data_IF_121892689187
#
_entry.id   IF_121892689187
#
_cell.length_a   1.000
_cell.length_b   1.000
_cell.length_c   1.000
_cell.angle_alpha   90.00
_cell.angle_beta   90.00
_cell.angle_gamma   90.00
#
_symmetry.space_group_name_H-M   'P 1'
#
loop_
_entity.id
_entity.type
_entity.pdbx_description
1 polymer ?
2 polymer ?
3 polymer ?
4 polymer ?
5 non-polymer ?
6 non-polymer ?
7 non-polymer ?
8 non-polymer ?
9 non-polymer ?
10 non-polymer ?
11 water ?
#
loop_
_entity_poly.entity_id
_entity_poly.type
_entity_poly.pdbx_seq_one_letter_code
_entity_poly.pdbx_strand_id
2 'polydeoxyribonucleotide' '(DC)(DG)(DG)(DC)(8OG)(DT)(DA)(DC)(DG)' ?
3 'polydeoxyribonucleotide' '(DC)(DG)(DT)(DA)' ?
4 'polydeoxyribonucleotide' '(DG)(DC)(DC)(DG)' ?
#
# COMPACT_ATOMS: atom_id res chain seq x y z
N UNK A 10 17.50 -16.32 -8.89
CA UNK A 10 16.58 -15.43 -8.14
C UNK A 10 17.35 -14.31 -7.40
N UNK A 11 17.24 -13.07 -7.86
CA UNK A 11 17.96 -11.99 -7.18
C UNK A 11 17.36 -11.66 -5.82
N UNK A 12 18.18 -11.04 -4.97
CA UNK A 12 17.81 -10.90 -3.57
C UNK A 12 16.80 -9.80 -3.30
N UNK A 13 16.76 -8.76 -4.13
CA UNK A 13 15.84 -7.64 -3.92
C UNK A 13 14.61 -7.80 -4.80
N UNK A 14 13.44 -7.44 -4.25
CA UNK A 14 12.21 -7.62 -5.02
C UNK A 14 12.17 -6.75 -6.27
N UNK A 15 12.87 -5.62 -6.29
CA UNK A 15 12.86 -4.72 -7.44
C UNK A 15 13.71 -5.22 -8.60
N UNK A 16 14.41 -6.34 -8.43
CA UNK A 16 15.25 -6.96 -9.44
C UNK A 16 14.55 -8.07 -10.21
N UNK A 17 13.28 -8.33 -9.93
CA UNK A 17 12.62 -9.44 -10.56
C UNK A 17 11.16 -9.10 -10.80
N UNK A 18 10.58 -9.59 -11.89
CA UNK A 18 9.14 -9.42 -12.09
C UNK A 18 8.34 -10.17 -11.06
N UNK A 19 7.30 -9.52 -10.53
CA UNK A 19 6.36 -10.17 -9.63
C UNK A 19 4.95 -9.89 -10.14
N UNK A 20 4.28 -10.87 -10.72
CA UNK A 20 2.94 -10.64 -11.25
C UNK A 20 1.91 -10.67 -10.12
N UNK A 21 0.72 -10.21 -10.45
CA UNK A 21 -0.34 -10.10 -9.46
C UNK A 21 -0.79 -11.48 -9.02
N UNK A 22 -1.01 -12.36 -9.97
CA UNK A 22 -1.37 -13.74 -9.68
C UNK A 22 -0.20 -14.65 -10.05
N UNK A 23 -0.06 -15.74 -9.30
CA UNK A 23 1.14 -16.55 -9.42
C UNK A 23 0.81 -18.01 -9.08
N UNK A 24 1.86 -18.78 -8.73
CA UNK A 24 1.79 -20.24 -8.67
C UNK A 24 2.04 -20.78 -7.27
N UNK A 25 2.09 -19.91 -6.27
CA UNK A 25 2.40 -20.32 -4.90
C UNK A 25 1.55 -19.55 -3.90
N UNK A 26 0.28 -19.35 -4.25
CA UNK A 26 -0.61 -18.47 -3.49
C UNK A 26 -0.74 -18.91 -2.03
N UNK A 27 -1.01 -20.20 -1.81
CA UNK A 27 -1.20 -20.66 -0.44
C UNK A 27 0.05 -20.51 0.41
N UNK A 28 1.22 -20.77 -0.18
CA UNK A 28 2.45 -20.66 0.57
C UNK A 28 2.75 -19.21 0.92
N UNK A 29 2.54 -18.30 -0.02
CA UNK A 29 2.84 -16.91 0.26
C UNK A 29 1.87 -16.34 1.29
N UNK A 30 0.60 -16.75 1.24
CA UNK A 30 -0.37 -16.28 2.22
C UNK A 30 0.02 -16.69 3.64
N UNK A 31 0.53 -17.90 3.81
CA UNK A 31 0.91 -18.36 5.13
C UNK A 31 2.09 -17.57 5.66
N UNK A 32 3.09 -17.34 4.83
CA UNK A 32 4.23 -16.53 5.26
C UNK A 32 3.81 -15.11 5.59
N UNK A 33 2.85 -14.56 4.84
CA UNK A 33 2.38 -13.21 5.12
C UNK A 33 1.57 -13.11 6.42
N UNK A 34 0.91 -14.18 6.87
CA UNK A 34 0.32 -14.21 8.22
C UNK A 34 1.42 -14.02 9.28
N UNK A 35 2.52 -14.76 9.13
CA UNK A 35 3.60 -14.63 10.11
C UNK A 35 4.22 -13.24 10.04
N UNK A 36 4.32 -12.68 8.84
CA UNK A 36 4.84 -11.33 8.70
C UNK A 36 3.96 -10.33 9.43
N UNK A 37 2.65 -10.43 9.20
CA UNK A 37 1.70 -9.54 9.85
C UNK A 37 1.78 -9.68 11.36
N UNK A 38 1.85 -10.91 11.85
CA UNK A 38 1.92 -11.14 13.29
C UNK A 38 3.19 -10.53 13.87
N UNK A 39 4.30 -10.64 13.15
CA UNK A 39 5.54 -10.02 13.58
C UNK A 39 5.38 -8.51 13.71
N UNK A 40 4.71 -7.89 12.75
CA UNK A 40 4.48 -6.45 12.84
C UNK A 40 3.62 -6.07 14.03
N UNK A 41 2.63 -6.90 14.36
CA UNK A 41 1.81 -6.60 15.53
C UNK A 41 2.61 -6.66 16.81
N UNK A 42 3.74 -7.35 16.81
CA UNK A 42 4.60 -7.40 17.99
C UNK A 42 5.75 -6.40 17.93
N UNK A 43 5.83 -5.58 16.88
CA UNK A 43 6.91 -4.63 16.75
C UNK A 43 8.20 -5.20 16.21
N UNK A 44 8.16 -6.39 15.61
CA UNK A 44 9.37 -7.05 15.13
C UNK A 44 9.49 -6.78 13.63
N UNK A 45 10.00 -5.59 13.32
CA UNK A 45 10.05 -5.14 11.91
C UNK A 45 10.99 -5.99 11.07
N UNK A 46 12.09 -6.46 11.66
CA UNK A 46 13.03 -7.28 10.89
C UNK A 46 12.42 -8.60 10.47
N UNK A 47 11.75 -9.26 11.42
CA UNK A 47 11.07 -10.51 11.09
C UNK A 47 9.96 -10.28 10.09
N UNK A 48 9.22 -9.18 10.23
CA UNK A 48 8.17 -8.87 9.27
C UNK A 48 8.76 -8.77 7.87
N UNK A 49 9.90 -8.09 7.74
CA UNK A 49 10.52 -7.91 6.44
C UNK A 49 10.99 -9.25 5.87
N UNK A 50 11.61 -10.09 6.68
CA UNK A 50 12.06 -11.37 6.12
C UNK A 50 10.87 -12.21 5.65
N UNK A 51 9.80 -12.28 6.45
CA UNK A 51 8.66 -13.09 6.02
C UNK A 51 7.98 -12.50 4.79
N UNK A 52 7.90 -11.17 4.69
CA UNK A 52 7.36 -10.55 3.47
C UNK A 52 8.25 -10.84 2.27
N UNK A 53 9.56 -10.72 2.45
CA UNK A 53 10.49 -10.98 1.36
C UNK A 53 10.42 -12.44 0.89
N UNK A 54 10.36 -13.39 1.84
CA UNK A 54 10.25 -14.80 1.49
C UNK A 54 8.96 -15.07 0.74
N UNK A 55 7.86 -14.50 1.21
CA UNK A 55 6.61 -14.65 0.49
C UNK A 55 6.74 -14.11 -0.92
N UNK A 56 7.38 -12.94 -1.06
CA UNK A 56 7.49 -12.30 -2.37
C UNK A 56 8.34 -13.13 -3.32
N UNK A 57 9.36 -13.81 -2.80
CA UNK A 57 10.17 -14.70 -3.64
C UNK A 57 9.28 -15.77 -4.26
N UNK A 58 8.37 -16.32 -3.48
CA UNK A 58 7.51 -17.38 -4.02
C UNK A 58 6.56 -16.84 -5.08
N UNK A 59 6.11 -15.59 -4.93
CA UNK A 59 5.28 -14.95 -5.95
C UNK A 59 5.99 -14.83 -7.28
N UNK A 60 7.32 -14.71 -7.25
CA UNK A 60 8.12 -14.49 -8.44
C UNK A 60 8.54 -15.78 -9.12
N UNK A 61 8.30 -16.93 -8.51
CA UNK A 61 8.69 -18.20 -9.09
C UNK A 61 7.81 -18.55 -10.29
N UNK A 62 8.36 -19.28 -11.27
CA UNK A 62 7.62 -19.55 -12.49
C UNK A 62 6.67 -20.73 -12.39
N UNK A 63 6.69 -21.46 -11.29
CA UNK A 63 5.87 -22.66 -11.14
C UNK A 63 5.69 -22.95 -9.65
N UNK A 64 4.80 -23.89 -9.30
CA UNK A 64 4.59 -24.21 -7.89
C UNK A 64 5.80 -24.89 -7.25
N UNK A 65 6.06 -24.53 -5.99
CA UNK A 65 6.95 -25.32 -5.14
C UNK A 65 6.22 -26.58 -4.72
N UNK A 66 6.79 -27.74 -5.07
CA UNK A 66 6.25 -29.03 -4.70
C UNK A 66 7.13 -29.80 -3.73
N UNK A 67 8.40 -29.45 -3.62
CA UNK A 67 9.30 -30.20 -2.77
C UNK A 67 10.24 -29.23 -2.09
N UNK A 68 10.69 -29.60 -0.89
CA UNK A 68 11.52 -28.71 -0.09
C UNK A 68 12.80 -28.32 -0.81
N UNK A 69 13.37 -29.25 -1.59
CA UNK A 69 14.64 -28.98 -2.27
C UNK A 69 14.55 -27.79 -3.21
N UNK A 70 13.35 -27.45 -3.68
CA UNK A 70 13.21 -26.30 -4.56
C UNK A 70 13.43 -24.97 -3.84
N UNK A 71 13.52 -24.96 -2.51
CA UNK A 71 13.87 -23.74 -1.78
C UNK A 71 15.37 -23.54 -1.66
N UNK A 72 16.17 -24.56 -1.95
CA UNK A 72 17.61 -24.43 -1.83
C UNK A 72 18.12 -23.29 -2.69
N UNK A 73 18.90 -22.41 -2.08
CA UNK A 73 19.44 -21.31 -2.82
C UNK A 73 18.48 -20.15 -3.05
N UNK A 74 17.20 -20.28 -2.66
CA UNK A 74 16.35 -19.09 -2.79
C UNK A 74 16.68 -18.08 -1.70
N UNK A 75 16.76 -16.80 -2.03
CA UNK A 75 17.02 -15.81 -1.00
C UNK A 75 15.86 -15.68 -0.04
N UNK A 76 16.20 -15.43 1.22
CA UNK A 76 15.27 -15.16 2.32
C UNK A 76 14.59 -16.41 2.84
N UNK A 77 15.02 -17.60 2.42
CA UNK A 77 14.54 -18.85 2.98
C UNK A 77 15.61 -19.47 3.85
N UNK A 78 15.43 -19.38 5.16
CA UNK A 78 16.26 -20.08 6.09
C UNK A 78 15.47 -21.14 6.83
N UNK A 79 15.89 -21.42 8.06
CA UNK A 79 15.32 -22.53 8.81
C UNK A 79 13.84 -22.30 9.09
N UNK A 80 13.45 -21.09 9.47
CA UNK A 80 12.06 -20.84 9.87
C UNK A 80 11.12 -20.88 8.66
N UNK A 81 11.38 -20.06 7.64
CA UNK A 81 10.48 -20.02 6.49
C UNK A 81 10.46 -21.35 5.76
N UNK A 82 11.59 -22.06 5.73
CA UNK A 82 11.62 -23.36 5.08
C UNK A 82 10.75 -24.37 5.82
N UNK A 83 10.76 -24.30 7.16
CA UNK A 83 9.93 -25.22 7.95
C UNK A 83 8.44 -24.96 7.73
N UNK A 84 8.06 -23.69 7.62
CA UNK A 84 6.68 -23.34 7.31
C UNK A 84 6.26 -23.97 5.99
N UNK A 85 7.08 -23.80 4.96
CA UNK A 85 6.75 -24.38 3.66
C UNK A 85 6.70 -25.89 3.75
N UNK A 86 7.67 -26.51 4.43
CA UNK A 86 7.71 -27.96 4.55
C UNK A 86 6.40 -28.48 5.14
N UNK A 87 5.91 -27.84 6.19
CA UNK A 87 4.71 -28.37 6.85
C UNK A 87 3.49 -28.19 5.96
N UNK A 88 3.41 -27.08 5.23
CA UNK A 88 2.31 -26.91 4.28
C UNK A 88 2.38 -27.97 3.19
N UNK A 89 3.57 -28.28 2.69
CA UNK A 89 3.69 -29.30 1.66
C UNK A 89 3.33 -30.68 2.18
N UNK A 90 3.77 -31.00 3.39
CA UNK A 90 3.55 -32.33 3.95
C UNK A 90 2.12 -32.55 4.45
N UNK A 91 1.50 -31.52 5.04
CA UNK A 91 0.24 -31.68 5.76
C UNK A 91 -0.86 -30.74 5.31
N UNK A 92 -0.58 -29.77 4.45
CA UNK A 92 -1.57 -28.81 4.02
C UNK A 92 -1.83 -27.69 5.00
N UNK A 93 -1.16 -27.70 6.14
CA UNK A 93 -1.37 -26.72 7.19
C UNK A 93 -0.05 -26.58 7.97
N UNK A 94 0.22 -25.37 8.44
CA UNK A 94 1.36 -25.11 9.31
C UNK A 94 0.86 -24.77 10.71
N UNK A 95 1.26 -25.57 11.71
CA UNK A 95 0.68 -25.39 13.04
C UNK A 95 0.94 -23.99 13.58
N UNK A 96 2.14 -23.46 13.36
CA UNK A 96 2.45 -22.11 13.84
C UNK A 96 1.50 -21.08 13.25
N UNK A 97 1.27 -21.18 11.94
CA UNK A 97 0.37 -20.26 11.24
C UNK A 97 -1.05 -20.37 11.80
N UNK A 98 -1.55 -21.61 11.97
CA UNK A 98 -2.90 -21.79 12.49
C UNK A 98 -3.02 -21.26 13.92
N UNK A 99 -1.98 -21.46 14.72
CA UNK A 99 -2.00 -20.94 16.09
C UNK A 99 -2.07 -19.41 16.09
N UNK A 100 -1.34 -18.77 15.18
CA UNK A 100 -1.45 -17.32 15.07
C UNK A 100 -2.87 -16.94 14.66
N UNK A 101 -3.40 -17.57 13.62
CA UNK A 101 -4.73 -17.26 13.11
C UNK A 101 -5.79 -17.27 14.20
N UNK A 102 -5.79 -18.28 15.05
CA UNK A 102 -6.87 -18.37 16.03
C UNK A 102 -6.54 -17.65 17.33
N UNK A 103 -5.40 -16.99 17.44
CA UNK A 103 -5.04 -16.35 18.69
C UNK A 103 -5.82 -15.06 18.89
N UNK A 104 -6.18 -14.80 20.14
CA UNK A 104 -6.91 -13.59 20.48
C UNK A 104 -6.09 -12.36 20.15
N UNK A 105 -4.79 -12.41 20.43
CA UNK A 105 -3.91 -11.28 20.13
C UNK A 105 -3.92 -10.95 18.63
N UNK A 106 -3.68 -11.95 17.77
CA UNK A 106 -3.65 -11.67 16.33
C UNK A 106 -5.00 -11.14 15.85
N UNK A 107 -6.08 -11.79 16.26
CA UNK A 107 -7.40 -11.41 15.75
C UNK A 107 -7.77 -9.99 16.15
N UNK A 108 -7.44 -9.61 17.38
CA UNK A 108 -7.82 -8.29 17.87
C UNK A 108 -6.93 -7.21 17.29
N UNK A 109 -5.63 -7.48 17.19
CA UNK A 109 -4.74 -6.50 16.58
C UNK A 109 -5.12 -6.27 15.13
N UNK A 110 -5.52 -7.34 14.42
CA UNK A 110 -5.93 -7.19 13.04
C UNK A 110 -7.19 -6.34 12.93
N UNK A 111 -8.18 -6.63 13.78
CA UNK A 111 -9.42 -5.87 13.81
C UNK A 111 -9.16 -4.40 14.07
N UNK A 112 -8.34 -4.10 15.07
CA UNK A 112 -8.12 -2.70 15.46
C UNK A 112 -7.27 -1.97 14.42
N UNK A 113 -6.18 -2.60 13.94
CA UNK A 113 -5.33 -1.89 12.99
C UNK A 113 -6.02 -1.67 11.65
N UNK A 114 -7.07 -2.44 11.35
CA UNK A 114 -7.86 -2.23 10.15
C UNK A 114 -8.63 -0.92 10.19
N UNK A 115 -8.84 -0.35 11.38
CA UNK A 115 -9.58 0.90 11.50
C UNK A 115 -8.73 2.04 10.98
N UNK A 116 -9.33 2.91 10.15
CA UNK A 116 -8.68 4.14 9.69
C UNK A 116 -8.44 5.06 10.87
N UNK A 117 -7.17 5.38 11.14
CA UNK A 117 -6.78 6.20 12.28
C UNK A 117 -6.14 5.42 13.41
N UNK A 118 -6.08 4.10 13.28
CA UNK A 118 -5.52 3.22 14.30
C UNK A 118 -4.33 2.47 13.71
N UNK A 119 -3.16 2.61 14.34
CA UNK A 119 -2.00 1.84 14.00
C UNK A 119 -1.66 0.79 15.05
N UNK A 120 -0.50 0.16 14.85
CA UNK A 120 -0.11 -0.91 15.77
C UNK A 120 -0.02 -0.38 17.19
N UNK A 121 0.58 0.79 17.37
CA UNK A 121 0.83 1.27 18.73
C UNK A 121 -0.49 1.54 19.45
N UNK A 122 -1.45 2.16 18.77
CA UNK A 122 -2.75 2.40 19.40
C UNK A 122 -3.48 1.09 19.67
N UNK A 123 -3.52 0.19 18.69
CA UNK A 123 -4.22 -1.11 18.86
C UNK A 123 -3.63 -1.88 20.03
N UNK A 124 -2.30 -1.88 20.14
CA UNK A 124 -1.64 -2.58 21.23
C UNK A 124 -2.03 -1.99 22.58
N UNK A 125 -2.12 -0.67 22.67
CA UNK A 125 -2.48 -0.06 23.94
C UNK A 125 -3.91 -0.42 24.33
N UNK A 126 -4.84 -0.33 23.38
CA UNK A 126 -6.20 -0.79 23.61
C UNK A 126 -6.23 -2.25 24.01
N UNK A 127 -5.42 -3.09 23.36
CA UNK A 127 -5.39 -4.51 23.69
C UNK A 127 -4.96 -4.70 25.14
N UNK A 128 -3.90 -4.00 25.55
CA UNK A 128 -3.41 -4.11 26.91
C UNK A 128 -4.42 -3.58 27.92
N UNK A 129 -5.27 -2.63 27.52
CA UNK A 129 -6.33 -2.12 28.39
C UNK A 129 -7.50 -3.08 28.48
N UNK A 130 -7.48 -4.19 27.76
CA UNK A 130 -8.53 -5.17 27.80
C UNK A 130 -9.57 -5.05 26.71
N UNK A 131 -9.43 -4.10 25.79
CA UNK A 131 -10.44 -3.93 24.75
C UNK A 131 -10.26 -4.99 23.67
N UNK A 132 -11.38 -5.44 23.09
CA UNK A 132 -11.36 -6.58 22.18
C UNK A 132 -12.23 -6.42 20.94
N UNK A 133 -13.31 -5.63 20.97
CA UNK A 133 -14.26 -5.55 19.87
C UNK A 133 -14.48 -4.10 19.45
N UNK A 134 -15.08 -3.91 18.27
CA UNK A 134 -15.39 -2.55 17.84
C UNK A 134 -16.40 -1.91 18.77
N UNK A 135 -17.36 -2.70 19.25
CA UNK A 135 -18.34 -2.12 20.17
C UNK A 135 -17.70 -1.71 21.49
N UNK A 136 -16.62 -2.39 21.91
CA UNK A 136 -15.86 -1.89 23.06
C UNK A 136 -15.36 -0.47 22.80
N UNK A 137 -14.89 -0.20 21.58
CA UNK A 137 -14.37 1.13 21.28
C UNK A 137 -15.49 2.15 21.19
N UNK A 138 -16.60 1.79 20.57
CA UNK A 138 -17.72 2.70 20.44
C UNK A 138 -18.26 3.13 21.81
N UNK A 139 -18.22 2.23 22.79
CA UNK A 139 -18.79 2.54 24.09
C UNK A 139 -18.00 3.62 24.84
N UNK A 140 -16.72 3.77 24.51
CA UNK A 140 -15.83 4.71 25.20
C UNK A 140 -15.24 5.69 24.20
N UNK A 141 -16.08 6.52 23.57
CA UNK A 141 -15.60 7.33 22.43
C UNK A 141 -14.85 8.58 22.84
N UNK A 142 -14.85 8.92 24.13
CA UNK A 142 -14.02 10.06 24.57
C UNK A 142 -12.56 9.83 24.22
N UNK A 143 -12.12 8.57 24.20
CA UNK A 143 -10.73 8.23 23.96
C UNK A 143 -10.38 8.10 22.47
N UNK A 144 -11.21 8.62 21.57
CA UNK A 144 -10.96 8.49 20.14
C UNK A 144 -10.68 9.84 19.52
N UNK A 145 -9.76 9.87 18.57
CA UNK A 145 -9.55 11.06 17.77
C UNK A 145 -10.69 11.21 16.78
N UNK A 146 -10.83 12.42 16.23
CA UNK A 146 -11.85 12.64 15.20
C UNK A 146 -11.64 11.69 14.02
N UNK A 147 -10.38 11.47 13.64
CA UNK A 147 -10.08 10.55 12.56
C UNK A 147 -10.55 9.14 12.89
N UNK A 148 -10.28 8.69 14.12
CA UNK A 148 -10.69 7.37 14.55
C UNK A 148 -12.19 7.25 14.64
N UNK A 149 -12.88 8.33 15.04
CA UNK A 149 -14.35 8.28 15.10
C UNK A 149 -14.90 8.04 13.69
N UNK A 150 -14.35 8.74 12.71
CA UNK A 150 -14.79 8.55 11.34
C UNK A 150 -14.44 7.16 10.83
N UNK A 151 -13.24 6.69 11.14
CA UNK A 151 -12.86 5.34 10.74
C UNK A 151 -13.77 4.28 11.32
N UNK A 152 -14.17 4.46 12.58
CA UNK A 152 -15.03 3.48 13.25
C UNK A 152 -16.47 3.56 12.73
N UNK A 153 -16.99 4.77 12.56
CA UNK A 153 -18.34 4.92 12.00
C UNK A 153 -18.43 4.30 10.62
N UNK A 154 -17.42 4.52 9.79
CA UNK A 154 -17.43 4.04 8.40
C UNK A 154 -16.79 2.67 8.23
N UNK A 155 -16.48 1.97 9.32
CA UNK A 155 -15.65 0.78 9.22
C UNK A 155 -16.27 -0.29 8.33
N UNK A 156 -17.59 -0.50 8.44
CA UNK A 156 -18.22 -1.56 7.67
C UNK A 156 -18.07 -1.32 6.18
N UNK A 157 -18.42 -0.11 5.72
CA UNK A 157 -18.24 0.21 4.30
C UNK A 157 -16.77 0.12 3.88
N UNK A 158 -15.86 0.59 4.73
CA UNK A 158 -14.46 0.62 4.37
C UNK A 158 -13.84 -0.78 4.33
N UNK A 159 -14.50 -1.78 4.92
CA UNK A 159 -14.07 -3.16 4.89
C UNK A 159 -14.54 -3.89 3.64
N UNK A 160 -15.35 -3.26 2.85
CA UNK A 160 -15.83 -3.80 1.58
C UNK A 160 -14.88 -3.39 0.47
N UNK A 161 -14.43 -4.29 -0.41
CA UNK A 161 -13.46 -3.89 -1.43
C UNK A 161 -14.03 -2.87 -2.41
N UNK A 162 -13.19 -1.91 -2.79
CA UNK A 162 -13.51 -1.01 -3.89
C UNK A 162 -13.29 -1.80 -5.17
N UNK A 163 -14.23 -1.70 -6.12
CA UNK A 163 -14.13 -2.47 -7.34
C UNK A 163 -13.54 -1.62 -8.46
N UNK A 164 -12.75 -2.26 -9.34
CA UNK A 164 -12.20 -1.52 -10.47
C UNK A 164 -13.31 -0.88 -11.26
N UNK A 165 -14.47 -1.50 -11.28
CA UNK A 165 -15.58 -0.96 -12.04
C UNK A 165 -16.17 0.29 -11.39
N UNK A 166 -15.81 0.58 -10.12
CA UNK A 166 -16.17 1.83 -9.44
C UNK A 166 -15.25 3.00 -9.81
N UNK A 167 -14.04 2.71 -10.27
CA UNK A 167 -12.96 3.69 -10.22
C UNK A 167 -13.17 4.78 -11.26
N UNK A 168 -13.64 4.40 -12.45
CA UNK A 168 -13.72 5.38 -13.54
C UNK A 168 -14.69 6.50 -13.21
N UNK A 169 -15.85 6.18 -12.64
CA UNK A 169 -16.81 7.21 -12.26
C UNK A 169 -16.24 8.12 -11.18
N UNK A 170 -15.54 7.53 -10.22
CA UNK A 170 -14.87 8.31 -9.20
C UNK A 170 -13.78 9.23 -9.78
N UNK A 171 -12.97 8.72 -10.70
CA UNK A 171 -11.96 9.57 -11.32
C UNK A 171 -12.59 10.74 -12.06
N UNK A 172 -13.73 10.51 -12.71
CA UNK A 172 -14.36 11.60 -13.44
C UNK A 172 -14.80 12.70 -12.50
N UNK A 173 -15.31 12.33 -11.31
CA UNK A 173 -15.72 13.31 -10.32
C UNK A 173 -14.52 14.11 -9.82
N UNK A 174 -13.39 13.42 -9.54
CA UNK A 174 -12.18 14.10 -9.11
C UNK A 174 -11.65 15.02 -10.21
N UNK A 175 -11.67 14.53 -11.45
CA UNK A 175 -11.19 15.34 -12.56
C UNK A 175 -12.00 16.62 -12.72
N UNK A 176 -13.33 16.57 -12.49
CA UNK A 176 -14.13 17.78 -12.61
C UNK A 176 -13.67 18.83 -11.60
N UNK A 177 -13.48 18.39 -10.35
CA UNK A 177 -13.06 19.32 -9.31
C UNK A 177 -11.67 19.85 -9.58
N UNK A 178 -10.76 18.98 -10.02
CA UNK A 178 -9.38 19.38 -10.33
C UNK A 178 -9.35 20.39 -11.45
N UNK A 179 -10.17 20.19 -12.49
CA UNK A 179 -10.18 21.10 -13.62
C UNK A 179 -10.67 22.49 -13.27
N UNK A 180 -11.60 22.60 -12.33
CA UNK A 180 -12.05 23.90 -11.86
C UNK A 180 -11.00 24.54 -10.98
N UNK A 181 -10.34 23.72 -10.16
CA UNK A 181 -9.28 24.23 -9.28
C UNK A 181 -8.13 24.77 -10.09
N UNK A 182 -7.76 24.10 -11.18
CA UNK A 182 -6.61 24.51 -11.97
C UNK A 182 -6.74 23.90 -13.37
N UNK A 183 -7.29 24.62 -14.31
CA UNK A 183 -7.41 24.10 -15.67
C UNK A 183 -6.07 23.58 -16.18
N UNK A 184 -6.13 22.41 -16.82
CA UNK A 184 -4.96 21.75 -17.32
C UNK A 184 -4.34 20.77 -16.37
N UNK A 185 -4.75 20.76 -15.11
CA UNK A 185 -4.20 19.79 -14.19
C UNK A 185 -4.79 18.44 -14.51
N UNK A 186 -4.01 17.41 -14.22
CA UNK A 186 -4.34 16.05 -14.62
C UNK A 186 -4.45 15.15 -13.41
N UNK A 187 -5.19 14.06 -13.59
CA UNK A 187 -5.40 13.06 -12.55
C UNK A 187 -4.97 11.73 -13.12
N UNK A 188 -4.09 11.04 -12.42
CA UNK A 188 -3.60 9.72 -12.82
C UNK A 188 -3.93 8.69 -11.75
N UNK A 189 -4.55 7.58 -12.16
CA UNK A 189 -4.80 6.47 -11.25
C UNK A 189 -3.49 5.79 -10.90
N UNK A 190 -3.22 5.65 -9.60
CA UNK A 190 -2.02 4.96 -9.12
C UNK A 190 -2.41 3.83 -8.17
N UNK A 191 -1.55 3.53 -7.20
CA UNK A 191 -1.82 2.45 -6.29
C UNK A 191 -2.07 1.10 -6.94
N UNK A 192 -2.78 0.25 -6.20
CA UNK A 192 -2.95 -1.13 -6.60
C UNK A 192 -3.69 -1.31 -7.91
N UNK A 193 -4.64 -0.42 -8.20
CA UNK A 193 -5.35 -0.54 -9.47
C UNK A 193 -4.39 -0.36 -10.65
N UNK A 194 -3.40 0.51 -10.54
CA UNK A 194 -2.46 0.65 -11.65
C UNK A 194 -1.60 -0.62 -11.84
N UNK A 195 -1.41 -1.40 -10.80
CA UNK A 195 -0.71 -2.68 -10.92
C UNK A 195 -1.59 -3.78 -11.43
N UNK A 196 -2.85 -3.48 -11.76
CA UNK A 196 -3.75 -4.46 -12.32
C UNK A 196 -4.74 -5.07 -11.36
N UNK A 197 -4.75 -4.66 -10.11
CA UNK A 197 -5.68 -5.24 -9.16
C UNK A 197 -7.10 -4.96 -9.60
N UNK A 198 -7.99 -5.93 -9.38
CA UNK A 198 -9.40 -5.74 -9.69
C UNK A 198 -10.20 -5.19 -8.52
N UNK A 199 -9.62 -5.18 -7.34
CA UNK A 199 -10.24 -4.65 -6.13
C UNK A 199 -9.18 -3.86 -5.36
N UNK A 200 -9.64 -3.02 -4.46
CA UNK A 200 -8.71 -2.33 -3.58
C UNK A 200 -9.33 -1.90 -2.28
N UNK A 201 -8.46 -1.53 -1.33
CA UNK A 201 -8.92 -0.97 -0.06
C UNK A 201 -9.23 0.50 -0.20
N UNK A 202 -8.76 1.12 -1.28
CA UNK A 202 -8.98 2.54 -1.53
C UNK A 202 -8.70 2.80 -3.00
N UNK A 203 -8.81 4.07 -3.39
CA UNK A 203 -8.37 4.51 -4.72
C UNK A 203 -7.34 5.60 -4.47
N UNK A 204 -6.22 5.53 -5.20
CA UNK A 204 -5.10 6.45 -5.06
C UNK A 204 -4.95 7.25 -6.35
N UNK A 205 -4.99 8.58 -6.24
CA UNK A 205 -4.90 9.46 -7.41
C UNK A 205 -3.73 10.43 -7.25
N UNK A 206 -2.96 10.57 -8.31
CA UNK A 206 -1.83 11.50 -8.36
C UNK A 206 -2.18 12.65 -9.31
N UNK A 207 -1.99 13.88 -8.84
CA UNK A 207 -2.41 15.09 -9.55
C UNK A 207 -1.17 15.93 -9.86
N UNK A 208 -1.08 16.44 -11.07
CA UNK A 208 0.00 17.34 -11.42
C UNK A 208 -0.51 18.34 -12.45
N UNK A 209 0.40 19.19 -12.94
CA UNK A 209 0.09 20.17 -13.96
C UNK A 209 1.32 20.29 -14.84
N UNK A 210 1.17 20.42 -16.16
CA UNK A 210 2.35 20.39 -17.03
C UNK A 210 3.28 21.58 -16.91
N UNK A 211 2.83 22.68 -16.32
CA UNK A 211 3.67 23.85 -16.11
C UNK A 211 4.20 23.85 -14.68
N UNK A 212 5.50 23.62 -14.54
CA UNK A 212 6.12 23.52 -13.22
C UNK A 212 5.79 24.74 -12.37
N UNK A 213 5.35 24.48 -11.14
CA UNK A 213 4.98 25.52 -10.21
C UNK A 213 3.49 25.82 -10.17
N UNK A 214 2.74 25.52 -11.23
CA UNK A 214 1.32 25.81 -11.23
C UNK A 214 0.56 24.95 -10.23
N UNK A 215 1.14 23.81 -9.82
CA UNK A 215 0.47 22.92 -8.88
C UNK A 215 0.59 23.40 -7.43
N UNK A 216 1.41 24.42 -7.16
CA UNK A 216 1.53 24.93 -5.80
C UNK A 216 0.15 25.34 -5.29
N UNK A 217 -0.20 24.86 -4.10
CA UNK A 217 -1.45 25.27 -3.46
C UNK A 217 -2.70 24.61 -4.01
N UNK A 218 -2.56 23.58 -4.84
CA UNK A 218 -3.67 23.00 -5.57
C UNK A 218 -4.58 22.17 -4.67
N UNK A 219 -4.02 21.37 -3.77
CA UNK A 219 -4.89 20.39 -3.13
C UNK A 219 -5.96 21.01 -2.23
N UNK A 220 -5.68 22.05 -1.46
CA UNK A 220 -6.77 22.71 -0.72
C UNK A 220 -7.91 23.13 -1.62
N UNK A 221 -7.58 23.64 -2.81
CA UNK A 221 -8.59 24.09 -3.75
C UNK A 221 -9.42 22.92 -4.26
N UNK A 222 -8.78 21.78 -4.47
CA UNK A 222 -9.48 20.60 -4.93
C UNK A 222 -10.40 20.10 -3.82
N UNK A 223 -9.89 20.03 -2.59
CA UNK A 223 -10.69 19.46 -1.51
C UNK A 223 -11.90 20.34 -1.22
N UNK A 224 -11.72 21.67 -1.28
CA UNK A 224 -12.84 22.58 -1.03
C UNK A 224 -13.94 22.36 -2.05
N UNK A 225 -13.56 22.11 -3.31
CA UNK A 225 -14.56 21.89 -4.35
C UNK A 225 -15.26 20.53 -4.19
N UNK A 226 -14.52 19.49 -3.85
CA UNK A 226 -15.17 18.20 -3.58
C UNK A 226 -16.10 18.29 -2.39
N UNK A 227 -15.68 18.99 -1.34
CA UNK A 227 -16.56 19.15 -0.18
C UNK A 227 -17.81 19.95 -0.55
N UNK A 228 -17.65 20.97 -1.39
CA UNK A 228 -18.82 21.77 -1.81
C UNK A 228 -19.82 20.93 -2.61
N UNK A 229 -19.35 19.92 -3.32
CA UNK A 229 -20.24 19.03 -4.05
C UNK A 229 -20.85 17.95 -3.17
N UNK A 230 -20.59 17.97 -1.87
CA UNK A 230 -21.19 17.02 -0.96
C UNK A 230 -20.59 15.65 -1.00
N UNK A 231 -19.38 15.50 -1.54
CA UNK A 231 -18.81 14.19 -1.79
C UNK A 231 -17.87 13.72 -0.69
N UNK A 232 -17.51 14.57 0.24
CA UNK A 232 -16.47 14.26 1.23
C UNK A 232 -17.15 13.98 2.56
N UNK A 233 -17.11 12.73 2.97
CA UNK A 233 -17.62 12.34 4.28
C UNK A 233 -16.61 12.65 5.37
N UNK A 234 -15.32 12.62 5.04
CA UNK A 234 -14.31 12.94 6.02
C UNK A 234 -13.04 13.41 5.31
N UNK A 235 -12.48 14.53 5.76
CA UNK A 235 -11.07 14.77 5.50
C UNK A 235 -10.51 15.65 6.61
N UNK A 236 -9.17 15.70 6.66
CA UNK A 236 -8.50 16.32 7.80
C UNK A 236 -8.64 17.85 7.80
N UNK A 237 -8.96 18.47 6.68
CA UNK A 237 -9.07 19.93 6.60
C UNK A 237 -10.50 20.40 6.34
N UNK A 238 -11.50 19.59 6.70
CA UNK A 238 -12.88 19.93 6.36
C UNK A 238 -13.42 21.02 7.28
N UNK A 255 -3.10 27.05 5.46
CA UNK A 255 -2.77 25.67 5.82
C UNK A 255 -2.44 24.79 4.59
N UNK A 256 -1.18 24.78 4.17
CA UNK A 256 -0.79 24.12 2.94
C UNK A 256 -0.70 22.61 3.14
N UNK A 257 -1.09 21.84 2.12
CA UNK A 257 -0.88 20.39 2.18
C UNK A 257 -0.86 19.83 0.77
N UNK A 258 -0.29 18.61 0.64
CA UNK A 258 -0.12 18.00 -0.66
C UNK A 258 -0.56 16.54 -0.71
N UNK A 259 -0.97 15.95 0.42
CA UNK A 259 -1.58 14.64 0.46
C UNK A 259 -2.85 14.73 1.28
N UNK A 260 -3.92 14.09 0.80
CA UNK A 260 -5.18 14.05 1.50
C UNK A 260 -5.65 12.60 1.57
N UNK A 261 -6.06 12.18 2.77
CA UNK A 261 -6.56 10.82 3.02
C UNK A 261 -8.04 10.99 3.39
N UNK A 262 -8.94 10.79 2.45
CA UNK A 262 -10.32 11.16 2.72
C UNK A 262 -11.24 9.96 2.55
N UNK A 263 -12.47 10.17 3.01
CA UNK A 263 -13.55 9.22 2.86
C UNK A 263 -14.59 9.90 1.97
N UNK A 264 -14.92 9.23 0.88
CA UNK A 264 -15.72 9.74 -0.23
C UNK A 264 -17.06 9.03 -0.28
N UNK A 265 -18.10 9.77 -0.68
CA UNK A 265 -19.41 9.20 -0.99
C UNK A 265 -19.44 8.64 -2.42
N UNK A 266 -19.54 7.33 -2.56
CA UNK A 266 -19.59 6.68 -3.88
C UNK A 266 -21.00 6.17 -4.17
N UNK A 267 -21.59 6.50 -5.31
CA UNK A 267 -22.98 6.07 -5.57
C UNK A 267 -23.10 4.55 -5.64
N UNK A 268 -24.28 4.08 -5.28
CA UNK A 268 -24.68 2.68 -5.32
C UNK A 268 -26.15 2.65 -5.73
N UNK A 269 -26.62 1.52 -6.26
CA UNK A 269 -28.04 1.46 -6.64
C UNK A 269 -28.97 1.88 -5.49
N UNK A 270 -29.66 3.01 -5.66
CA UNK A 270 -30.61 3.48 -4.66
C UNK A 270 -30.00 4.10 -3.42
N UNK A 271 -28.67 4.21 -3.36
CA UNK A 271 -28.00 4.64 -2.15
C UNK A 271 -26.57 5.04 -2.45
N UNK A 272 -25.64 4.77 -1.53
CA UNK A 272 -24.25 5.13 -1.68
C UNK A 272 -23.45 4.33 -0.65
N UNK A 273 -22.13 4.34 -0.82
CA UNK A 273 -21.25 3.73 0.17
C UNK A 273 -20.02 4.60 0.36
N UNK A 274 -19.46 4.54 1.57
CA UNK A 274 -18.22 5.24 1.86
C UNK A 274 -17.02 4.47 1.32
N UNK A 275 -16.08 5.21 0.71
CA UNK A 275 -14.87 4.66 0.10
C UNK A 275 -13.70 5.53 0.51
N UNK A 276 -12.54 4.92 0.75
CA UNK A 276 -11.33 5.67 1.01
C UNK A 276 -10.71 6.12 -0.32
N UNK A 277 -10.35 7.40 -0.40
CA UNK A 277 -9.67 7.95 -1.55
C UNK A 277 -8.48 8.75 -1.06
N UNK A 278 -7.32 8.51 -1.69
CA UNK A 278 -6.12 9.28 -1.42
C UNK A 278 -5.80 10.15 -2.61
N UNK A 279 -5.46 11.40 -2.35
CA UNK A 279 -5.06 12.34 -3.37
C UNK A 279 -3.70 12.89 -3.01
N UNK A 280 -2.84 12.98 -4.02
CA UNK A 280 -1.50 13.53 -3.81
C UNK A 280 -1.15 14.41 -5.00
N UNK A 281 -0.53 15.55 -4.71
CA UNK A 281 -0.10 16.51 -5.72
C UNK A 281 1.42 16.44 -5.83
N UNK A 282 1.93 16.48 -7.06
CA UNK A 282 3.37 16.59 -7.27
C UNK A 282 3.64 17.58 -8.40
N UNK A 283 4.73 18.33 -8.32
CA UNK A 283 5.13 19.10 -9.50
C UNK A 283 5.56 18.15 -10.61
N UNK A 284 5.44 18.62 -11.84
CA UNK A 284 5.67 17.72 -12.97
C UNK A 284 7.12 17.22 -12.98
N UNK A 285 8.07 18.02 -12.48
CA UNK A 285 9.45 17.56 -12.37
C UNK A 285 9.57 16.33 -11.47
N UNK A 286 8.70 16.20 -10.49
CA UNK A 286 8.74 15.08 -9.57
C UNK A 286 7.78 13.97 -9.93
N UNK A 287 6.96 14.17 -10.96
CA UNK A 287 5.86 13.25 -11.22
C UNK A 287 6.34 11.81 -11.43
N UNK A 288 7.43 11.55 -12.14
CA UNK A 288 7.86 10.15 -12.27
C UNK A 288 8.19 9.51 -10.94
N UNK A 289 8.78 10.28 -10.02
CA UNK A 289 9.12 9.73 -8.71
C UNK A 289 7.88 9.46 -7.89
N UNK A 290 6.90 10.35 -8.01
CA UNK A 290 5.67 10.18 -7.25
C UNK A 290 4.85 9.05 -7.83
N UNK A 291 4.80 8.97 -9.15
CA UNK A 291 4.08 7.87 -9.78
C UNK A 291 4.70 6.53 -9.40
N UNK A 292 6.03 6.44 -9.41
CA UNK A 292 6.70 5.20 -9.01
C UNK A 292 6.36 4.85 -7.56
N UNK A 293 6.51 5.82 -6.67
CA UNK A 293 6.25 5.56 -5.27
C UNK A 293 4.82 5.16 -4.98
N UNK A 294 3.86 5.93 -5.52
CA UNK A 294 2.44 5.66 -5.26
C UNK A 294 1.90 4.45 -6.04
N UNK A 295 2.62 3.93 -7.04
CA UNK A 295 2.16 2.73 -7.70
C UNK A 295 2.53 1.46 -6.92
N UNK A 296 3.54 1.51 -6.05
CA UNK A 296 3.83 0.36 -5.19
C UNK A 296 4.41 -0.83 -5.94
N UNK A 297 4.22 -2.04 -5.41
CA UNK A 297 3.62 -2.29 -4.10
C UNK A 297 4.45 -1.67 -2.99
N UNK A 298 3.88 -1.66 -1.78
CA UNK A 298 4.61 -1.18 -0.61
C UNK A 298 5.96 -1.90 -0.45
N UNK A 299 5.94 -3.24 -0.55
CA UNK A 299 7.20 -3.94 -0.41
C UNK A 299 8.14 -3.61 -1.57
N UNK A 300 7.61 -3.51 -2.79
CA UNK A 300 8.46 -3.17 -3.93
C UNK A 300 9.17 -1.85 -3.68
N UNK A 301 8.46 -0.84 -3.15
CA UNK A 301 9.08 0.46 -2.95
C UNK A 301 10.12 0.45 -1.83
N UNK A 302 9.84 -0.23 -0.72
CA UNK A 302 10.86 -0.36 0.34
C UNK A 302 12.10 -1.04 -0.20
N UNK A 303 11.90 -2.08 -1.00
CA UNK A 303 13.03 -2.81 -1.57
C UNK A 303 13.78 -1.96 -2.59
N UNK A 304 13.05 -1.18 -3.38
CA UNK A 304 13.68 -0.29 -4.35
C UNK A 304 14.51 0.78 -3.66
N UNK A 305 13.97 1.39 -2.60
CA UNK A 305 14.73 2.39 -1.87
C UNK A 305 15.94 1.77 -1.15
N UNK A 306 15.77 0.56 -0.62
CA UNK A 306 16.88 -0.15 0.00
C UNK A 306 17.96 -0.46 -1.03
N UNK A 307 17.56 -0.95 -2.20
CA UNK A 307 18.51 -1.23 -3.29
C UNK A 307 19.26 0.04 -3.70
N UNK A 308 18.52 1.12 -3.93
CA UNK A 308 19.13 2.38 -4.33
C UNK A 308 20.23 2.80 -3.37
N UNK A 309 19.91 2.81 -2.07
CA UNK A 309 20.86 3.30 -1.08
C UNK A 309 22.00 2.31 -0.90
N UNK A 310 21.68 1.03 -0.73
CA UNK A 310 22.70 0.07 -0.32
C UNK A 310 23.56 -0.41 -1.47
N UNK A 311 22.99 -0.54 -2.67
CA UNK A 311 23.76 -1.04 -3.81
C UNK A 311 24.27 0.08 -4.69
N UNK A 312 23.59 1.21 -4.77
CA UNK A 312 23.96 2.28 -5.68
C UNK A 312 24.38 3.56 -4.99
N UNK A 313 24.22 3.66 -3.67
CA UNK A 313 24.64 4.85 -2.96
C UNK A 313 23.81 6.07 -3.26
N UNK A 314 22.58 5.88 -3.73
CA UNK A 314 21.68 6.96 -4.09
C UNK A 314 20.45 6.91 -3.20
N UNK A 315 19.89 8.07 -2.89
CA UNK A 315 18.78 8.17 -1.94
C UNK A 315 17.48 8.46 -2.71
N UNK A 316 16.50 7.55 -2.61
CA UNK A 316 15.28 7.59 -3.40
C UNK A 316 14.08 7.88 -2.52
N UNK A 317 13.20 8.80 -2.96
CA UNK A 317 11.90 8.93 -2.32
C UNK A 317 10.90 9.33 -3.39
N UNK A 318 9.70 9.73 -2.98
CA UNK A 318 8.68 10.04 -3.99
C UNK A 318 8.83 11.42 -4.57
N UNK A 319 9.88 12.14 -4.17
CA UNK A 319 10.20 13.45 -4.71
C UNK A 319 11.40 13.44 -5.65
N UNK A 320 12.24 12.42 -5.60
CA UNK A 320 13.49 12.53 -6.34
C UNK A 320 14.46 11.44 -5.96
N UNK A 321 15.64 11.53 -6.58
CA UNK A 321 16.71 10.57 -6.42
C UNK A 321 18.00 11.37 -6.28
N UNK A 322 18.63 11.28 -5.11
CA UNK A 322 19.71 12.17 -4.71
C UNK A 322 21.04 11.41 -4.69
N UNK A 323 22.06 12.00 -5.33
CA UNK A 323 23.42 11.54 -5.22
C UNK A 323 24.09 12.31 -4.09
N UNK A 324 24.36 11.69 -2.94
CA UNK A 324 24.89 12.46 -1.81
C UNK A 324 26.35 12.84 -1.95
N UNK A 325 27.08 12.24 -2.88
CA UNK A 325 28.46 12.68 -3.13
C UNK A 325 28.48 13.95 -3.96
N UNK A 326 27.85 13.92 -5.15
CA UNK A 326 27.76 15.12 -5.97
C UNK A 326 26.78 16.14 -5.40
N UNK A 327 25.91 15.74 -4.47
CA UNK A 327 24.89 16.63 -3.92
C UNK A 327 24.00 17.15 -5.05
N UNK A 328 23.55 16.22 -5.89
CA UNK A 328 22.73 16.53 -7.05
C UNK A 328 21.54 15.60 -7.11
N UNK A 329 20.47 16.09 -7.72
CA UNK A 329 19.26 15.32 -7.96
C UNK A 329 19.23 14.88 -9.42
N UNK A 330 18.84 13.64 -9.64
CA UNK A 330 18.61 13.18 -11.00
C UNK A 330 17.33 13.79 -11.55
N UNK A 331 17.38 14.22 -12.79
CA UNK A 331 16.16 14.62 -13.46
C UNK A 331 15.59 13.35 -14.10
N UNK A 332 14.29 13.19 -13.98
CA UNK A 332 13.67 12.02 -14.59
C UNK A 332 12.45 12.53 -15.33
N UNK A 333 12.28 12.05 -16.56
CA UNK A 333 11.10 12.36 -17.35
C UNK A 333 10.11 11.21 -17.37
N UNK A 334 10.50 10.05 -16.84
CA UNK A 334 9.66 8.85 -16.88
C UNK A 334 10.11 7.88 -15.81
N UNK A 335 9.21 6.93 -15.48
CA UNK A 335 9.64 5.80 -14.66
C UNK A 335 10.78 5.05 -15.31
N UNK A 336 10.74 4.89 -16.63
CA UNK A 336 11.82 4.22 -17.32
C UNK A 336 13.16 4.87 -17.00
N UNK A 337 13.20 6.20 -16.95
CA UNK A 337 14.44 6.91 -16.58
C UNK A 337 14.96 6.45 -15.23
N UNK A 338 14.05 6.30 -14.26
CA UNK A 338 14.46 6.00 -12.89
C UNK A 338 15.06 4.60 -12.81
N UNK A 339 14.41 3.60 -13.45
CA UNK A 339 15.00 2.27 -13.49
C UNK A 339 16.37 2.30 -14.14
N UNK A 340 16.50 3.05 -15.25
CA UNK A 340 17.82 3.15 -15.89
C UNK A 340 18.86 3.80 -14.97
N UNK A 341 18.50 4.88 -14.28
CA UNK A 341 19.41 5.53 -13.34
C UNK A 341 19.96 4.50 -12.37
N UNK A 342 19.09 3.64 -11.87
CA UNK A 342 19.41 2.66 -10.83
C UNK A 342 20.01 1.38 -11.37
N UNK A 343 20.20 1.27 -12.69
CA UNK A 343 20.81 0.07 -13.24
C UNK A 343 19.93 -1.17 -13.15
N UNK A 344 18.61 -0.99 -13.17
CA UNK A 344 17.64 -2.08 -13.06
C UNK A 344 16.89 -2.23 -14.37
N UNK A 345 16.58 -3.46 -14.76
CA UNK A 345 15.67 -3.64 -15.89
C UNK A 345 14.30 -3.06 -15.56
N UNK A 346 13.67 -2.44 -16.56
CA UNK A 346 12.37 -1.83 -16.36
C UNK A 346 11.32 -2.91 -16.05
N UNK A 347 10.47 -2.60 -15.07
CA UNK A 347 9.32 -3.44 -14.75
C UNK A 347 8.05 -2.62 -14.91
N UNK A 348 7.11 -3.03 -15.74
CA UNK A 348 5.85 -2.32 -15.79
C UNK A 348 5.12 -2.49 -14.47
N UNK A 349 4.12 -1.65 -14.21
CA UNK A 349 3.42 -1.70 -12.90
C UNK A 349 2.85 -3.06 -12.56
N UNK A 350 2.35 -3.79 -13.56
CA UNK A 350 1.77 -5.10 -13.31
C UNK A 350 2.81 -6.14 -12.88
N UNK A 351 4.11 -5.84 -12.97
CA UNK A 351 5.16 -6.73 -12.50
C UNK A 351 5.84 -6.20 -11.24
N UNK A 352 5.20 -5.26 -10.55
CA UNK A 352 5.68 -4.69 -9.28
C UNK A 352 4.84 -5.16 -8.11
N UNK A 353 4.19 -6.33 -8.24
CA UNK A 353 3.29 -6.84 -7.20
C UNK A 353 4.06 -7.67 -6.19
N UNK A 354 5.16 -7.11 -5.69
CA UNK A 354 5.98 -7.80 -4.70
C UNK A 354 5.21 -7.98 -3.41
X LIG E 1 -4.70 -1.27 -1.56
X LIG E 1 -5.01 0.23 -1.50
X LIG E 1 -4.47 -1.81 -0.16
X LIG E 1 -5.69 -2.09 -2.31
X LIG E 1 -2.27 -0.24 -2.56
X LIG E 1 -2.95 0.83 -3.40
X LIG E 1 -1.03 -0.87 -3.18
X LIG E 1 -3.27 -1.45 -2.30
X LIG E 1 -2.06 1.95 -0.49
X LIG E 1 -2.08 1.83 1.00
X LIG E 1 -3.26 2.63 -1.08
X LIG E 1 -1.83 0.38 -1.05
X LIG E 1 -0.71 2.75 -0.85
X LIG E 1 -0.56 3.13 -2.20
X LIG E 1 0.90 3.02 -2.57
X LIG E 1 1.69 3.88 -1.72
X LIG E 1 1.51 1.65 -2.34
X LIG E 1 1.20 0.75 -3.41
X LIG E 1 3.01 2.03 -2.32
X LIG E 1 2.96 3.33 -1.50
X LIG E 1 3.14 3.07 -0.04
X LIG E 1 4.43 3.02 0.45
X LIG E 1 4.63 2.78 1.77
X LIG E 1 3.56 2.59 2.56
X LIG E 1 2.22 2.63 2.06
X LIG E 1 2.06 2.86 0.76
X LIG E 1 5.33 3.21 -0.37
X LIG E 1 3.77 2.32 3.87
X LIG F 1 -3.90 4.67 -0.52
X LIG G 1 -4.51 1.92 -2.66
X LIG H 1 -5.34 1.55 10.65
X LIG I 1 8.28 9.70 -0.10
X LIG J 1 3.67 6.96 -1.03
X LIG J 1 4.00 8.10 -0.25
X LIG J 1 4.95 6.27 -1.51
X LIG J 1 5.94 7.23 -1.77
X LIG K 1 6.19 -4.89 3.63
X LIG K 1 6.07 -3.75 4.44
X LIG K 1 4.78 -5.47 3.47
X LIG K 1 4.05 -4.65 2.59
X LIG L 1 -8.05 -9.67 -5.89
X LIG L 1 -7.08 -8.36 -6.71
X LIG L 1 -7.52 -7.06 -6.21
X LIG L 1 -5.70 -8.62 -6.32
X LIG L 1 -7.30 -8.46 -8.15
X LIG M 1 7.45 -0.63 -21.82
X LIG M 1 8.81 -0.94 -22.15
X LIG M 1 7.33 0.83 -21.38
X LIG M 1 7.65 1.69 -22.47
X LIG N 1 14.37 1.39 8.14
X LIG N 1 12.99 1.12 7.89
X LIG N 1 14.73 2.78 7.64
X LIG N 1 13.81 3.73 8.18
#
# INVERSE_FOLDING_TARGET
GSAAASPAWMPAYACQRPTPLTHHNTGLSEALEILAEAAGFEGSEGRLLTFCRAASVLKALPSPVTTLSQLQGLPHFGEHSSRVVQELLEHGVCEEVERVRRSERYQTMKLFTQIFGVGVKTADRWYREGLRTLDDLREQPQKLTQQQKAGLQHHQDLSTPVLRSDVDALQQVVEEAVGQALPGATVTLTGGFRRGKLQGHDVDFLITHPKEGQEAGLLPRVMCRLQDQGLILYHQHQHSCCESPTRLAQQSHMDAFERSFCIFRLPQPGSWKAVRVDLVVAPVSQFPFALLGWTGSKLFQRELRRFSRKEKGLWLNSHGLFDPEQKTFFQAASEEDIFRHLGLEYLPPEQRNA
0KX PG O1G O2G O3G PB O1B O2B O3B PA O1A O2A N3A O5' C5' C4' O4' C3' O3' C2' C1' N1 C2 N3 C4 C5 C6 O2 N4
MG MG
MG MG
NA NA
CL CL
EDO C1 O1 C2 O2
EDO C1 O1 C2 O2
EPE C10 S O1S O2S O3S
EDO C1 O1 C2 O2
EDO C1 O1 C2 O2
#
